data_IF_308027645824
#
_entry.id   IF_308027645824
#
_cell.length_a   1.000
_cell.length_b   1.000
_cell.length_c   1.000
_cell.angle_alpha   90.00
_cell.angle_beta   90.00
_cell.angle_gamma   90.00
#
_symmetry.space_group_name_H-M   'P 1'
#
loop_
_entity.id
_entity.type
_entity.pdbx_description
1 polymer ?
#
# COMPACT_ATOMS: atom_id res chain seq x y z
N UNK A 1 -2.60 8.70 14.33
CA UNK A 1 -2.56 8.48 13.02
C UNK A 1 -2.73 6.61 12.98
N UNK A 2 -3.78 6.39 12.25
CA UNK A 2 -3.98 4.27 12.17
C UNK A 2 -3.03 3.34 11.48
N UNK A 3 -2.74 2.35 11.56
CA UNK A 3 -1.53 1.64 11.15
C UNK A 3 -1.65 1.64 9.64
N UNK A 4 -2.88 1.46 8.77
CA UNK A 4 -2.49 1.72 7.17
C UNK A 4 -1.63 2.60 7.17
N UNK A 5 -1.66 3.92 7.50
CA UNK A 5 -1.27 5.24 7.24
C UNK A 5 0.47 5.85 7.73
N UNK A 6 0.47 4.51 8.99
CA UNK A 6 1.93 4.62 9.26
C UNK A 6 2.85 3.76 8.15
N UNK A 7 2.28 2.81 7.81
CA UNK A 7 3.13 1.49 6.84
C UNK A 7 2.99 2.39 5.54
N UNK A 8 1.67 3.22 5.41
CA UNK A 8 2.41 4.21 4.38
C UNK A 8 3.58 5.07 3.97
N UNK A 9 3.21 6.01 5.37
CA UNK A 9 4.07 7.12 5.59
C UNK A 9 5.47 6.37 5.87
N UNK A 10 6.04 5.52 6.36
CA UNK A 10 7.17 4.88 6.49
C UNK A 10 7.67 4.81 4.80
N UNK A 11 6.43 4.24 3.20
CA UNK A 11 7.15 3.94 2.21
C UNK A 11 7.67 5.70 1.66
N UNK A 12 5.84 6.75 1.92
CA UNK A 12 5.85 7.66 1.10
C UNK A 12 5.77 9.33 1.76
N UNK A 13 5.63 8.45 3.30
CA UNK A 13 5.94 10.09 4.13
C UNK A 13 6.93 10.76 3.91
N UNK A 14 6.56 12.18 4.58
CA UNK A 14 7.98 13.04 4.51
C UNK A 14 8.81 12.64 4.89
N UNK A 15 10.12 13.04 4.35
CA UNK A 15 11.50 12.57 4.54
C UNK A 15 12.05 10.99 4.10
N UNK A 16 10.89 10.25 3.66
CA UNK A 16 11.64 9.26 2.91
C UNK A 16 12.31 9.56 1.45
N UNK A 17 13.28 9.38 0.78
CA UNK A 17 13.90 8.99 -0.20
C UNK A 17 13.65 8.18 -1.05
N UNK A 18 13.23 8.26 -1.71
CA UNK A 18 12.62 7.27 -3.30
C UNK A 18 11.80 8.13 -4.33
N UNK A 19 12.40 7.25 -5.36
CA UNK A 19 11.90 7.53 -6.44
C UNK A 19 10.48 8.27 -6.65
N UNK A 20 9.75 8.93 -7.24
CA UNK A 20 8.68 9.03 -7.08
C UNK A 20 7.64 8.16 -7.59
N UNK A 21 6.80 8.11 -6.93
CA UNK A 21 5.60 7.10 -7.71
C UNK A 21 4.48 7.86 -8.46
N UNK A 22 3.61 6.68 -9.61
CA UNK A 22 2.33 7.86 -9.88
C UNK A 22 0.99 7.72 -8.40
N UNK A 23 0.16 8.54 -8.37
CA UNK A 23 -0.74 8.48 -7.68
C UNK A 23 -1.47 7.38 -7.72
N UNK A 24 -2.09 6.82 -8.96
CA UNK A 24 -2.86 5.46 -8.74
C UNK A 24 -1.70 4.61 -8.07
N UNK A 25 -0.50 4.12 -8.70
CA UNK A 25 0.36 3.44 -7.50
C UNK A 25 -0.03 3.11 -5.67
N UNK A 26 0.18 4.53 -5.51
CA UNK A 26 0.03 4.90 -3.94
C UNK A 26 -1.25 4.79 -3.53
N UNK A 27 -2.27 5.16 -4.61
CA UNK A 27 -4.01 4.55 -3.95
C UNK A 27 -3.55 3.25 -3.88
N UNK A 28 -3.20 1.98 -4.93
CA UNK A 28 -2.90 0.95 -4.91
C UNK A 28 -2.46 0.13 -3.44
N UNK A 29 -1.50 0.91 -3.17
CA UNK A 29 -0.88 0.18 -1.85
C UNK A 29 -1.66 0.87 -0.46
N UNK A 30 -2.61 1.91 -0.55
CA UNK A 30 -3.31 2.41 0.71
C UNK A 30 -4.47 1.32 0.66
N UNK A 31 -5.15 0.95 -0.68
CA UNK A 31 -6.26 0.48 -0.85
C UNK A 31 -6.09 -1.37 -0.21
N UNK A 32 -4.96 -1.44 -0.73
CA UNK A 32 -3.98 -3.06 0.21
C UNK A 32 -3.74 -3.11 1.55
N UNK A 33 -3.75 -1.57 2.07
CA UNK A 33 -3.28 -1.66 3.41
C UNK A 33 -4.51 -1.64 4.79
N UNK A 34 -5.42 -0.74 3.50
CA UNK A 34 -6.84 -0.89 4.43
C UNK A 34 -7.83 -2.10 4.56
N UNK A 35 -7.42 -2.35 3.28
CA UNK A 35 -8.44 -3.70 3.28
C UNK A 35 -7.72 -5.16 3.98
N UNK A 36 -6.59 -5.22 4.51
CA UNK A 36 -5.82 -5.58 5.24
C UNK A 36 -6.03 -5.76 7.07
N UNK A 37 -5.91 -3.95 7.30
CA UNK A 37 -6.47 -3.98 8.68
C UNK A 37 -7.83 -3.56 9.00
N UNK A 38 -8.15 -3.31 8.29
CA UNK A 38 -9.68 -2.18 8.56
C UNK A 38 -10.56 -3.44 7.96
N UNK A 39 -10.76 -4.81 6.62
CA UNK A 39 -11.71 -5.44 6.31
C UNK A 39 -12.14 -4.84 4.98
N UNK A 40 -12.06 -3.76 4.80
CA UNK A 40 -12.60 -2.70 3.78
C UNK A 40 -12.17 -3.14 2.21
N UNK A 41 -13.22 -3.21 1.32
CA UNK A 41 -13.47 -3.92 0.30
C UNK A 41 -12.52 -3.12 -0.63
N UNK A 42 -11.58 -3.51 -1.57
CA UNK A 42 -10.86 -2.82 -2.22
C UNK A 42 -11.07 -2.41 -3.62
N UNK A 43 -11.85 -0.84 -3.54
CA UNK A 43 -12.49 -0.17 -5.15
C UNK A 43 -11.17 0.34 -6.03
N UNK A 44 -11.22 -0.70 -6.73
CA UNK A 44 -10.07 0.29 -8.06
C UNK A 44 -11.12 0.74 -8.82
N UNK A 45 -10.38 2.05 -8.95
CA UNK A 45 -11.44 3.45 -9.53
C UNK A 45 -10.28 3.44 -11.07
N UNK A 46 -9.63 2.86 -11.44
CA UNK A 46 -9.17 2.67 -12.80
C UNK A 46 -9.85 1.79 -13.84
N UNK A 47 -9.58 1.95 -15.32
CA UNK A 47 -10.07 1.07 -15.92
C UNK A 47 -9.43 0.02 -16.49
N UNK A 48 -9.07 -1.56 -16.91
CA UNK A 48 -8.66 -2.71 -16.80
C UNK A 48 -8.19 -2.25 -18.46
N UNK A 49 -6.90 -2.77 -18.30
CA UNK A 49 -5.53 -2.35 -19.69
C UNK A 49 -5.43 -0.91 -19.62
N UNK A 50 -5.92 0.02 -18.89
CA UNK A 50 -4.81 1.25 -18.74
C UNK A 50 -3.76 1.64 -18.11
N UNK A 51 -2.37 2.22 -18.28
CA UNK A 51 -1.63 2.31 -17.12
C UNK A 51 -1.72 2.88 -15.94
N UNK A 52 -2.42 3.10 -15.47
CA UNK A 52 -2.97 3.40 -14.37
C UNK A 52 -3.68 2.21 -13.63
N UNK A 53 -4.26 1.79 -14.58
CA UNK A 53 -4.93 0.19 -13.28
C UNK A 53 -3.35 -0.73 -13.42
N UNK A 54 -2.68 -0.97 -14.17
CA UNK A 54 -1.57 -1.45 -13.88
C UNK A 54 -0.57 -0.80 -12.50
N UNK A 55 -0.34 0.23 -12.55
CA UNK A 55 0.03 1.33 -11.44
C UNK A 55 -0.49 0.40 -10.42
N UNK A 56 -1.67 0.58 -10.36
CA UNK A 56 -2.76 0.63 -8.96
C UNK A 56 -2.17 -0.95 -8.91
N UNK A 57 -2.60 -2.01 -9.65
CA UNK A 57 -2.22 -3.32 -9.41
C UNK A 57 -0.82 -3.87 -8.49
N UNK A 58 0.49 -3.24 -9.41
CA UNK A 58 1.44 -2.91 -9.01
C UNK A 58 1.94 -2.25 -7.26
N UNK A 59 0.96 -1.26 -6.65
CA UNK A 59 0.52 -0.42 -5.98
C UNK A 59 -0.09 -2.05 -4.74
N UNK A 60 -0.91 -2.53 -5.08
CA UNK A 60 -1.64 -3.16 -3.98
C UNK A 60 -0.50 -4.55 -3.94
N UNK A 61 0.18 -4.60 -4.69
CA UNK A 61 1.01 -6.01 -4.23
C UNK A 61 2.36 -5.61 -3.52
N UNK A 62 2.88 -4.36 -3.88
CA UNK A 62 3.50 -3.70 -2.30
C UNK A 62 2.80 -3.57 -1.11
N UNK A 63 1.23 -2.76 -1.01
CA UNK A 63 0.85 -2.84 0.27
C UNK A 63 0.70 -4.34 0.92
N UNK A 64 0.35 -5.52 0.18
CA UNK A 64 0.43 -6.80 0.45
C UNK A 64 1.56 -7.06 0.75
N UNK A 65 2.49 -6.46 0.78
CA UNK A 65 4.03 -7.21 0.77
C UNK A 65 4.54 -6.23 2.43
N UNK A 66 4.50 -4.99 1.90
CA UNK A 66 4.61 -4.47 3.68
C UNK A 66 3.66 -4.76 4.64
N UNK A 67 2.34 -5.35 4.61
CA UNK A 67 1.57 -6.39 5.97
C UNK A 67 2.25 -7.16 6.25
N UNK A 68 2.92 -8.03 5.48
CA UNK A 68 3.14 -8.92 5.19
C UNK A 68 5.06 -9.08 6.60
N UNK A 69 5.34 -8.07 5.57
CA UNK A 69 6.73 -7.31 6.36
C UNK A 69 6.54 -7.04 7.74
N UNK A 70 5.41 -6.72 7.91
CA UNK A 70 5.11 -6.18 9.13
C UNK A 70 4.86 -7.54 10.34
N UNK A 71 4.04 -8.10 9.83
CA UNK A 71 3.83 -9.34 10.62
C UNK A 71 4.79 -10.60 10.92
N UNK A 72 5.60 -10.65 10.22
CA UNK A 72 7.01 -10.90 10.47
C UNK A 72 7.48 -10.63 11.37
N UNK A 73 8.11 -9.23 11.60
CA UNK A 73 8.09 -8.11 12.44
C UNK A 73 7.97 -8.25 13.48
N UNK A 74 6.15 -8.24 13.77
CA UNK A 74 5.49 -8.41 15.14
C UNK A 74 5.72 -10.01 15.78
N UNK A 75 6.21 -10.80 14.84
CA UNK A 75 6.35 -12.22 15.06
C UNK A 75 7.74 -12.30 15.95
N UNK A 76 8.41 -12.20 15.15
CA UNK A 76 9.95 -11.54 15.66
C UNK A 76 9.94 -10.77 16.88
N UNK A 77 9.42 -9.91 17.38
CA UNK A 77 9.44 -8.84 18.79
C UNK A 77 9.12 -10.11 19.95
N UNK A 78 8.08 -10.52 19.88
CA UNK A 78 7.12 -11.44 20.70
C UNK A 78 7.75 -12.64 21.08
#
# INVERSE_FOLDING_TARGET
>A
MDLPQQLYNEAFGPGVYRTPRSRAYEEGVMSALVYRFNGERMSRPYEVGTAEADAWFAGTREGHRRWRDWQEKQAAAA
#
